data_IF_643734226857
#
_entry.id   IF_643734226857
#
_cell.length_a   1.000
_cell.length_b   1.000
_cell.length_c   1.000
_cell.angle_alpha   90.00
_cell.angle_beta   90.00
_cell.angle_gamma   90.00
#
_symmetry.space_group_name_H-M   'P 1'
#
loop_
_entity.id
_entity.type
_entity.pdbx_description
1 polymer ?
#
# COMPACT_ATOMS: atom_id res chain seq x y z
N UNK A 1 6.66 -0.92 -12.28
CA UNK A 1 6.27 -2.16 -12.29
C UNK A 1 7.31 -3.04 -12.80
N UNK A 2 7.40 -4.09 -13.09
CA UNK A 2 9.18 -4.94 -13.51
C UNK A 2 8.72 -4.77 -15.10
N UNK A 3 9.74 -4.24 -15.41
CA UNK A 3 9.44 -4.71 -17.40
C UNK A 3 9.80 -5.95 -17.06
N UNK A 4 10.95 -6.70 -16.53
CA UNK A 4 11.36 -8.15 -16.56
C UNK A 4 10.77 -8.86 -16.91
N UNK A 5 9.89 -8.69 -16.11
CA UNK A 5 8.36 -10.12 -16.40
C UNK A 5 7.42 -9.70 -17.29
N UNK A 6 7.46 -8.32 -17.90
CA UNK A 6 6.31 -7.74 -18.63
C UNK A 6 6.32 -8.66 -20.12
N UNK A 7 7.18 -8.99 -20.57
CA UNK A 7 7.30 -9.80 -21.60
C UNK A 7 5.91 -11.06 -21.47
N UNK A 8 5.09 -11.26 -22.48
CA UNK A 8 3.67 -12.16 -22.67
C UNK A 8 2.90 -11.77 -21.25
N UNK A 9 2.73 -11.33 -20.90
CA UNK A 9 1.63 -10.62 -20.11
C UNK A 9 0.70 -9.32 -20.50
N UNK A 10 -0.23 -10.26 -20.62
CA UNK A 10 -1.38 -9.23 -20.75
C UNK A 10 -2.00 -8.04 -20.10
N UNK A 11 -2.42 -6.50 -20.77
CA UNK A 11 -2.69 -5.73 -20.06
C UNK A 11 -4.15 -5.25 -20.95
N UNK A 12 -5.09 -4.46 -19.54
CA UNK A 12 -5.92 -3.81 -19.67
C UNK A 12 -5.48 -2.07 -19.71
N UNK A 13 -5.90 -1.54 -21.46
CA UNK A 13 -5.48 -0.34 -21.49
C UNK A 13 -6.70 0.42 -21.10
N UNK A 14 -6.88 1.51 -20.19
CA UNK A 14 -8.05 1.84 -20.23
C UNK A 14 -8.51 3.19 -20.88
N UNK A 15 -9.44 3.48 -21.57
CA UNK A 15 -9.77 4.09 -23.01
C UNK A 15 -11.20 4.79 -22.64
N UNK A 16 -11.56 5.68 -23.33
CA UNK A 16 -12.83 6.83 -22.89
C UNK A 16 -13.81 5.58 -23.20
N UNK A 17 -13.64 4.52 -24.26
CA UNK A 17 -14.37 3.51 -25.24
C UNK A 17 -14.62 2.14 -23.95
N UNK A 18 -14.20 2.21 -23.04
CA UNK A 18 -13.90 0.94 -22.15
C UNK A 18 -12.66 0.32 -22.30
N UNK A 19 -12.20 -0.56 -21.50
CA UNK A 19 -10.95 -1.55 -21.65
C UNK A 19 -10.84 -1.96 -22.96
N UNK A 20 -9.78 -1.97 -23.39
CA UNK A 20 -8.81 -2.54 -24.65
C UNK A 20 -8.05 -3.26 -24.09
N UNK A 21 -7.99 -4.65 -24.76
CA UNK A 21 -6.76 -5.93 -24.18
C UNK A 21 -5.44 -5.52 -24.88
N UNK A 22 -4.21 -6.03 -24.75
CA UNK A 22 -3.28 -5.78 -25.48
C UNK A 22 -2.01 -6.81 -24.58
N UNK A 23 -1.06 -7.31 -25.56
CA UNK A 23 0.23 -8.22 -24.56
C UNK A 23 0.86 -7.72 -24.68
N UNK A 24 2.02 -7.34 -23.45
CA UNK A 24 3.52 -7.04 -24.00
C UNK A 24 4.22 -7.75 -25.25
N UNK A 25 4.67 -7.27 -25.97
CA UNK A 25 5.49 -7.74 -27.29
C UNK A 25 6.91 -8.41 -26.70
N UNK A 26 7.53 -9.38 -27.30
CA UNK A 26 9.19 -9.68 -27.27
C UNK A 26 9.55 -10.42 -28.26
N UNK A 27 10.61 -10.06 -28.90
CA UNK A 27 11.13 -10.82 -30.07
C UNK A 27 11.01 -12.32 -29.89
N UNK A 28 11.08 -13.49 -30.64
CA UNK A 28 11.53 -14.40 -30.01
C UNK A 28 12.67 -15.01 -30.03
N UNK A 29 13.08 -15.83 -29.12
CA UNK A 29 14.23 -16.35 -28.56
C UNK A 29 15.12 -16.90 -29.52
N UNK A 30 14.95 -17.61 -30.47
CA UNK A 30 15.11 -17.94 -32.02
C UNK A 30 16.25 -16.54 -33.03
N UNK A 31 15.49 -15.17 -33.00
CA UNK A 31 15.41 -14.09 -33.51
C UNK A 31 16.33 -13.11 -33.02
N UNK A 32 16.43 -13.74 -31.91
CA UNK A 32 17.30 -12.27 -30.91
C UNK A 32 18.86 -12.69 -31.10
N UNK A 33 19.58 -11.84 -31.19
CA UNK A 33 21.29 -11.75 -31.36
C UNK A 33 21.77 -12.22 -29.94
N UNK A 34 21.93 -13.29 -29.27
CA UNK A 34 22.53 -13.74 -28.58
C UNK A 34 23.84 -13.11 -28.50
N UNK A 35 24.68 -12.48 -28.83
CA UNK A 35 26.06 -12.09 -28.56
C UNK A 35 25.43 -10.34 -27.95
N UNK A 36 24.54 -9.93 -28.37
CA UNK A 36 23.95 -8.34 -27.72
C UNK A 36 22.50 -9.01 -27.45
N UNK A 37 22.44 -9.02 -26.40
CA UNK A 37 20.84 -9.67 -25.90
C UNK A 37 19.98 -8.63 -25.42
N UNK A 38 19.38 -7.44 -25.40
CA UNK A 38 18.87 -6.48 -24.64
C UNK A 38 17.99 -7.09 -23.70
N UNK A 39 18.22 -6.71 -22.58
CA UNK A 39 16.95 -6.71 -21.78
C UNK A 39 15.65 -5.75 -22.19
N UNK A 40 14.35 -6.57 -21.32
CA UNK A 40 13.22 -5.97 -21.75
C UNK A 40 13.47 -4.39 -20.52
N UNK A 41 12.96 -3.37 -20.98
CA UNK A 41 13.20 -2.34 -20.24
C UNK A 41 11.95 -1.32 -20.61
N UNK A 42 11.52 -0.21 -19.81
CA UNK A 42 10.88 0.59 -20.36
C UNK A 42 10.78 1.43 -21.42
N UNK A 43 11.87 1.61 -22.05
CA UNK A 43 12.03 2.20 -23.82
C UNK A 43 12.15 1.07 -24.91
N UNK A 44 12.43 0.00 -24.34
CA UNK A 44 12.17 -1.26 -25.86
C UNK A 44 10.85 -2.03 -25.43
N UNK A 45 10.12 -2.38 -24.61
CA UNK A 45 9.01 -3.11 -24.64
C UNK A 45 7.96 -2.30 -25.03
N UNK A 46 7.00 -3.04 -25.82
CA UNK A 46 5.86 -2.35 -26.88
C UNK A 46 4.49 -3.25 -26.20
N UNK A 47 3.38 -3.00 -26.55
CA UNK A 47 2.06 -3.47 -26.42
C UNK A 47 1.03 -3.57 -27.76
N UNK A 48 1.14 -4.40 -28.03
CA UNK A 48 0.24 -5.46 -29.21
C UNK A 48 -1.34 -5.38 -29.17
N UNK A 49 -2.20 -4.74 -29.51
CA UNK A 49 -3.53 -4.74 -29.45
C UNK A 49 -4.20 -5.40 -30.83
N UNK A 50 -3.24 -5.97 -31.35
CA UNK A 50 -3.73 -6.92 -32.76
C UNK A 50 -3.56 -5.48 -33.85
N UNK A 51 -3.70 -4.41 -33.83
CA UNK A 51 -3.90 -3.16 -34.91
C UNK A 51 -2.90 -3.63 -35.81
N UNK A 52 -3.04 -3.39 -37.20
CA UNK A 52 -2.47 -3.04 -38.50
C UNK A 52 -1.62 -1.96 -38.25
N UNK A 53 -1.89 -0.96 -38.11
CA UNK A 53 -1.36 0.59 -37.93
C UNK A 53 -2.16 1.34 -37.09
N UNK A 54 -1.53 2.63 -36.70
CA UNK A 54 -1.34 3.62 -36.04
C UNK A 54 -2.90 4.16 -36.25
N UNK A 55 -3.94 3.77 -37.05
CA UNK A 55 -5.30 4.71 -37.77
C UNK A 55 -6.06 3.65 -36.87
N UNK A 56 -5.72 2.01 -36.81
CA UNK A 56 -6.40 1.18 -36.15
C UNK A 56 -6.58 1.53 -34.62
N UNK A 57 -5.47 1.01 -34.01
CA UNK A 57 -5.25 1.90 -32.69
C UNK A 57 -5.63 3.03 -31.89
N UNK A 58 -5.43 4.52 -32.83
CA UNK A 58 -6.76 5.27 -32.73
C UNK A 58 -8.22 4.75 -32.62
N UNK A 59 -8.27 4.03 -33.80
CA UNK A 59 -10.11 4.21 -33.71
C UNK A 59 -10.32 2.98 -32.36
N UNK A 60 -9.53 2.02 -31.88
CA UNK A 60 -9.40 1.37 -30.76
C UNK A 60 -9.59 2.82 -29.30
N UNK A 61 -9.61 3.76 -29.28
CA UNK A 61 -9.41 4.58 -28.43
C UNK A 61 -7.93 4.95 -27.50
N UNK A 62 -6.97 4.21 -28.05
CA UNK A 62 -5.77 4.44 -27.45
C UNK A 62 -5.29 5.41 -28.07
N UNK A 63 -4.89 6.03 -27.24
CA UNK A 63 -3.69 7.65 -27.33
C UNK A 63 -2.77 7.70 -26.19
N UNK A 64 -2.06 9.14 -26.06
CA UNK A 64 -0.93 8.92 -25.24
C UNK A 64 -1.89 9.17 -24.29
N UNK A 65 -1.18 8.99 -23.10
CA UNK A 65 -1.90 9.47 -21.84
C UNK A 65 -2.98 8.22 -21.04
N UNK A 66 -3.57 7.06 -21.79
CA UNK A 66 -3.88 5.65 -21.54
C UNK A 66 -2.93 5.37 -20.34
N UNK A 67 -3.96 4.86 -19.37
CA UNK A 67 -3.27 4.28 -18.02
C UNK A 67 -3.47 2.83 -18.56
N UNK A 68 -2.07 1.74 -17.92
CA UNK A 68 -2.24 0.69 -18.99
C UNK A 68 -2.74 0.01 -17.08
N UNK A 69 -2.97 -1.37 -16.69
CA UNK A 69 -3.16 -1.98 -15.43
C UNK A 69 -2.80 -3.66 -16.33
N UNK A 70 -2.33 -4.26 -15.38
CA UNK A 70 -2.18 -6.07 -15.64
C UNK A 70 -3.48 -6.17 -15.17
N UNK A 71 -4.23 -7.36 -15.40
CA UNK A 71 -5.58 -8.05 -15.54
C UNK A 71 -5.38 -8.94 -14.22
N UNK A 72 -4.21 -9.14 -13.77
CA UNK A 72 -4.04 -10.13 -12.58
C UNK A 72 -5.31 -9.63 -11.16
N UNK A 73 -5.77 -11.16 -10.90
CA UNK A 73 -7.41 -11.15 -10.40
C UNK A 73 -6.56 -11.57 -8.79
N UNK A 74 -7.41 -11.74 -7.64
CA UNK A 74 -7.81 -11.87 -6.56
C UNK A 74 -7.61 -13.08 -5.96
N UNK A 75 -6.93 -13.90 -5.69
CA UNK A 75 -6.58 -15.40 -5.34
C UNK A 75 -5.95 -15.70 -4.16
N UNK A 76 -6.86 -16.81 -3.12
CA UNK A 76 -6.20 -17.19 -1.88
C UNK A 76 -5.24 -18.72 -2.52
N UNK A 77 -4.49 -18.46 -2.01
CA UNK A 77 -3.20 -19.38 -2.02
C UNK A 77 -3.04 -19.80 -0.85
N UNK A 78 -2.85 -21.09 -0.61
CA UNK A 78 -2.98 -22.00 0.36
C UNK A 78 -3.40 -21.66 1.80
N UNK A 79 -4.81 -21.38 1.48
CA UNK A 79 -5.92 -21.39 2.39
C UNK A 79 -6.00 -20.08 3.05
N UNK A 80 -4.92 -19.31 3.51
CA UNK A 80 -4.68 -18.07 3.71
C UNK A 80 -3.53 -17.10 2.98
N UNK A 81 -3.32 -17.26 1.93
CA UNK A 81 -1.99 -16.01 1.37
C UNK A 81 -3.54 -15.52 0.46
N UNK A 82 -3.41 -13.90 0.52
CA UNK A 82 -4.25 -13.49 -0.03
C UNK A 82 -3.03 -12.81 -1.08
N UNK A 83 -3.56 -12.93 -2.84
CA UNK A 83 -2.61 -12.67 -3.90
C UNK A 83 -3.62 -11.93 -4.85
N UNK A 84 -2.92 -10.38 -5.22
CA UNK A 84 -3.49 -10.15 -6.23
C UNK A 84 -2.31 -9.00 -6.22
N UNK A 85 -3.09 -7.89 -7.63
CA UNK A 85 -2.41 -6.71 -7.71
C UNK A 85 -2.68 -5.63 -6.88
N UNK A 86 -1.47 -5.15 -6.79
CA UNK A 86 -2.02 -3.65 -5.63
C UNK A 86 -2.04 -3.72 -4.43
N UNK A 87 -1.62 -4.78 -3.87
CA UNK A 87 -2.43 -5.13 -2.19
C UNK A 87 -1.73 -3.49 -1.83
N UNK A 88 -0.15 -3.64 -2.00
CA UNK A 88 0.27 -2.20 -1.67
C UNK A 88 -0.61 -0.85 -2.88
N UNK A 89 -1.33 0.05 -2.14
CA UNK A 89 -1.93 -0.29 -0.60
C UNK A 89 -3.47 0.09 -0.87
N UNK A 90 -4.25 -0.61 -1.65
CA UNK A 90 -5.54 -1.17 -2.22
C UNK A 90 -5.67 -1.89 -1.06
N UNK A 91 -4.96 -2.49 -0.33
CA UNK A 91 -4.94 -3.41 1.45
C UNK A 91 -5.40 -2.76 2.26
N UNK A 92 -4.69 -0.97 2.40
CA UNK A 92 -4.74 -0.26 3.12
C UNK A 92 -6.31 0.64 3.25
N UNK A 93 -6.82 1.20 2.39
CA UNK A 93 -7.76 1.50 1.61
C UNK A 93 -9.34 0.18 2.19
N UNK A 94 -8.86 -0.97 1.63
CA UNK A 94 -10.33 -1.79 2.50
C UNK A 94 -9.66 -1.51 4.14
N UNK A 95 -8.82 -1.74 4.48
CA UNK A 95 -8.47 -1.96 6.57
C UNK A 95 -9.52 -0.75 6.88
N UNK A 96 -9.26 0.82 6.47
CA UNK A 96 -9.68 2.11 6.95
C UNK A 96 -11.39 1.93 6.76
N UNK A 97 -11.78 0.93 5.45
CA UNK A 97 -12.73 0.80 5.28
C UNK A 97 -13.86 0.02 6.42
N UNK A 98 -12.83 -1.04 6.57
CA UNK A 98 -13.53 -1.89 7.28
C UNK A 98 -13.88 -1.87 8.70
N UNK A 99 -12.66 -0.72 9.06
CA UNK A 99 -12.75 0.19 10.97
C UNK A 99 -13.90 0.62 10.76
N UNK A 100 -14.18 1.60 9.92
CA UNK A 100 -15.23 2.00 9.85
C UNK A 100 -16.83 1.64 9.39
N UNK A 101 -16.84 0.33 8.63
CA UNK A 101 -17.85 -0.67 9.23
C UNK A 101 -18.16 -0.97 10.44
N UNK A 102 -17.24 -1.64 11.11
CA UNK A 102 -17.22 -1.91 12.51
C UNK A 102 -17.59 -1.47 13.45
N UNK A 103 -17.28 -0.08 13.20
CA UNK A 103 -17.80 0.94 14.42
C UNK A 103 -19.78 1.08 13.99
N UNK A 104 -20.05 1.23 12.95
CA UNK A 104 -21.14 1.19 12.26
C UNK A 104 -21.86 0.33 12.54
N UNK A 105 -21.38 -0.76 12.39
CA UNK A 105 -22.10 -2.14 13.24
C UNK A 105 -22.40 -2.43 14.23
N UNK A 106 -21.29 -1.93 15.13
CA UNK A 106 -21.52 -1.94 16.43
C UNK A 106 -22.17 -0.56 17.17
N UNK A 107 -22.62 0.09 16.64
CA UNK A 107 -23.21 1.55 16.98
C UNK A 107 -22.11 2.34 17.93
N UNK A 108 -20.77 2.36 17.54
CA UNK A 108 -19.72 2.84 18.53
C UNK A 108 -20.10 4.38 18.06
N UNK A 109 -20.17 5.52 18.54
CA UNK A 109 -20.26 6.73 18.66
C UNK A 109 -18.83 7.60 19.39
N UNK A 110 -17.63 7.64 18.66
CA UNK A 110 -16.45 8.20 19.07
C UNK A 110 -16.85 10.03 19.33
N UNK A 111 -16.28 10.38 20.26
CA UNK A 111 -16.05 11.51 20.86
C UNK A 111 -15.41 12.61 20.18
N UNK A 112 -14.59 12.52 19.27
CA UNK A 112 -14.53 13.41 17.92
C UNK A 112 -14.59 13.27 17.06
N UNK A 113 -13.95 13.89 15.65
CA UNK A 113 -14.57 13.87 14.53
C UNK A 113 -13.59 12.61 13.60
N UNK A 114 -14.07 11.67 13.26
CA UNK A 114 -13.25 10.76 12.41
C UNK A 114 -13.41 10.77 11.28
N UNK A 115 -11.88 11.15 10.07
CA UNK A 115 -11.90 11.11 8.87
C UNK A 115 -10.98 10.18 8.70
N UNK A 116 -11.90 9.17 7.35
CA UNK A 116 -11.19 8.33 7.30
C UNK A 116 -11.21 8.35 5.48
N UNK A 117 -9.37 8.45 5.04
CA UNK A 117 -9.18 8.67 4.08
C UNK A 117 -7.87 7.94 3.13
N UNK A 118 -8.63 7.79 1.81
CA UNK A 118 -7.46 7.51 1.03
C UNK A 118 -6.82 8.40 0.27
N UNK A 119 -5.77 8.37 0.54
CA UNK A 119 -4.73 9.38 -0.71
C UNK A 119 -4.58 8.50 -2.05
N UNK A 120 -4.02 9.39 -2.47
CA UNK A 120 -3.61 9.13 -4.01
C UNK A 120 -2.27 9.97 -4.48
N UNK A 121 -1.55 8.99 -5.20
CA UNK A 121 -0.47 9.78 -5.50
C UNK A 121 1.01 9.68 -4.18
N UNK A 122 0.45 8.72 -3.68
CA UNK A 122 1.46 7.98 -2.68
C UNK A 122 3.13 8.18 -3.68
N UNK A 123 2.87 6.60 -4.10
CA UNK A 123 3.83 6.46 -5.04
C UNK A 123 4.40 7.54 -5.93
N UNK A 124 4.55 8.74 -6.02
CA UNK A 124 5.15 9.81 -6.76
C UNK A 124 5.42 11.33 -5.51
N UNK A 125 5.40 10.53 -4.48
CA UNK A 125 6.06 11.54 -3.85
C UNK A 125 4.68 12.29 -2.44
N UNK A 126 3.97 11.51 -2.03
CA UNK A 126 2.68 12.23 -1.04
C UNK A 126 1.91 12.81 -1.70
N UNK A 127 1.83 12.92 -2.33
CA UNK A 127 0.79 14.83 -2.84
C UNK A 127 -0.60 14.47 -2.24
N UNK A 128 -1.30 13.14 -2.39
CA UNK A 128 -2.83 13.37 -1.82
C UNK A 128 -2.50 13.31 -0.54
N UNK A 129 -1.60 12.85 0.35
CA UNK A 129 -1.59 13.27 1.84
C UNK A 129 -1.11 14.51 2.39
N UNK A 130 -0.33 15.36 1.26
CA UNK A 130 -0.06 16.71 1.82
C UNK A 130 -1.20 17.46 1.38
N UNK A 131 -1.98 17.75 0.58
CA UNK A 131 -3.44 17.92 0.43
C UNK A 131 -4.23 17.77 1.28
N UNK A 132 -4.57 16.28 1.69
CA UNK A 132 -5.38 15.97 3.12
C UNK A 132 -5.11 16.34 4.49
N UNK A 133 -3.77 16.49 4.09
CA UNK A 133 -3.49 17.43 6.02
C UNK A 133 -3.47 18.91 5.83
N UNK A 134 -3.44 19.55 4.47
CA UNK A 134 -3.97 21.25 4.76
C UNK A 134 -5.45 21.47 4.70
N UNK A 135 -5.78 20.37 4.21
CA UNK A 135 -7.39 20.45 4.20
C UNK A 135 -8.08 20.03 5.57
N UNK A 136 -8.13 18.76 5.78
CA UNK A 136 -8.51 18.27 7.28
C UNK A 136 -7.93 19.12 8.94
N UNK A 137 -6.23 19.35 8.43
CA UNK A 137 -5.70 20.12 9.39
C UNK A 137 -5.92 18.77 11.30
N UNK A 138 -6.07 17.85 11.23
CA UNK A 138 -6.15 16.53 12.01
C UNK A 138 -5.18 16.92 13.83
N UNK A 139 -6.15 16.75 14.41
CA UNK A 139 -5.24 16.68 15.79
C UNK A 139 -4.15 14.92 15.52
N UNK A 140 -4.56 14.13 15.55
CA UNK A 140 -4.08 12.93 15.27
C UNK A 140 -4.16 12.35 13.76
N UNK A 141 -3.27 11.63 13.31
CA UNK A 141 -3.48 10.68 12.62
C UNK A 141 -3.19 9.26 12.83
N UNK A 142 -3.61 7.91 12.19
CA UNK A 142 -3.28 6.53 12.40
C UNK A 142 -3.14 6.11 10.93
N UNK A 143 -2.02 6.59 10.31
CA UNK A 143 -1.88 5.80 9.15
C UNK A 143 -1.47 4.54 8.91
N UNK A 144 -1.85 3.99 7.85
CA UNK A 144 -1.81 2.27 7.51
C UNK A 144 -0.54 2.07 6.00
N UNK A 145 -0.26 0.92 6.25
CA UNK A 145 0.67 1.19 4.93
C UNK A 145 1.13 -0.19 5.11
N UNK A 146 1.78 -0.37 3.66
CA UNK A 146 2.37 -2.16 3.74
C UNK A 146 3.86 -1.75 4.06
N UNK A 147 4.49 -2.69 4.59
CA UNK A 147 6.05 -3.48 4.75
C UNK A 147 6.75 -4.70 4.50
N UNK A 148 7.85 -4.69 4.32
CA UNK A 148 8.90 -5.80 3.77
C UNK A 148 8.66 -7.22 5.02
N UNK A 149 7.99 -8.17 4.17
CA UNK A 149 8.05 -9.58 4.79
C UNK A 149 9.60 -9.99 4.53
N UNK A 150 10.53 -9.85 5.58
CA UNK A 150 11.70 -10.27 5.57
C UNK A 150 12.49 -11.62 5.68
N UNK A 151 10.96 -12.59 5.82
CA UNK A 151 11.84 -13.70 5.73
C UNK A 151 11.73 -14.20 3.65
N UNK A 152 11.08 -13.55 3.54
CA UNK A 152 11.59 -13.64 1.79
C UNK A 152 12.66 -13.90 1.34
N UNK A 153 12.70 -14.81 0.62
CA UNK A 153 14.25 -15.76 -0.04
C UNK A 153 15.05 -13.91 -0.65
N UNK A 154 16.20 -14.16 0.11
CA UNK A 154 17.39 -12.87 -0.28
C UNK A 154 17.08 -11.43 -0.05
N UNK A 155 16.03 -11.23 0.91
CA UNK A 155 16.34 -10.37 1.66
C UNK A 155 17.21 -10.48 3.11
N UNK A 156 18.07 -9.40 3.49
CA UNK A 156 19.05 -9.77 4.51
C UNK A 156 18.49 -8.99 6.03
N UNK A 157 17.73 -9.87 6.61
CA UNK A 157 17.35 -9.83 7.95
C UNK A 157 18.15 -8.45 8.64
N UNK A 158 19.45 -8.72 8.62
CA UNK A 158 19.87 -7.77 9.43
C UNK A 158 19.96 -6.21 8.99
N UNK A 159 20.07 -5.76 8.11
CA UNK A 159 19.70 -4.68 7.21
C UNK A 159 18.79 -3.83 7.11
N UNK A 160 17.34 -4.87 7.12
CA UNK A 160 15.87 -4.80 7.22
C UNK A 160 15.34 -4.88 8.16
N UNK A 161 16.00 -5.59 8.89
CA UNK A 161 15.07 -5.89 10.56
C UNK A 161 14.28 -7.50 10.52
N UNK A 162 13.38 -7.69 11.09
CA UNK A 162 12.79 -9.34 11.27
C UNK A 162 11.19 -8.69 11.08
N UNK A 163 10.73 -8.79 10.13
CA UNK A 163 9.51 -9.23 10.00
C UNK A 163 8.76 -10.33 8.89
N UNK A 164 7.49 -10.51 9.49
CA UNK A 164 7.05 -12.05 8.77
C UNK A 164 5.64 -11.81 8.65
N UNK A 165 5.07 -12.07 7.83
CA UNK A 165 3.60 -12.68 7.38
C UNK A 165 2.81 -13.50 8.47
N UNK A 166 1.71 -13.27 8.76
CA UNK A 166 1.04 -14.29 9.98
C UNK A 166 1.47 -14.04 11.25
N UNK A 167 2.79 -13.03 11.36
CA UNK A 167 2.90 -12.56 13.03
C UNK A 167 2.57 -11.54 13.26
N UNK A 168 1.12 -10.48 12.53
CA UNK A 168 0.76 -9.52 12.81
C UNK A 168 0.81 -8.49 12.57
N UNK A 169 0.34 -7.36 12.54
CA UNK A 169 0.26 -5.63 12.27
C UNK A 169 1.91 -5.44 12.56
N UNK A 170 2.36 -4.43 11.69
CA UNK A 170 3.71 -3.80 12.53
C UNK A 170 3.68 -2.42 12.80
N UNK A 171 4.28 -2.28 14.09
CA UNK A 171 4.41 -0.87 14.47
C UNK A 171 5.36 -0.27 14.45
N UNK A 172 5.66 0.67 13.54
CA UNK A 172 6.66 1.60 13.11
C UNK A 172 7.51 2.67 14.54
N UNK A 173 8.57 2.58 14.77
CA UNK A 173 9.43 3.44 15.20
C UNK A 173 10.40 4.20 14.58
N UNK A 174 9.79 5.49 14.22
CA UNK A 174 10.53 6.68 13.31
C UNK A 174 10.34 8.45 13.55
N UNK A 175 11.18 8.86 13.02
CA UNK A 175 10.96 10.26 13.30
C UNK A 175 9.68 10.92 13.02
N UNK A 176 9.00 9.97 12.03
CA UNK A 176 7.46 10.49 12.15
C UNK A 176 6.25 10.28 12.91
N UNK A 177 7.08 9.20 13.50
CA UNK A 177 5.84 8.47 14.73
C UNK A 177 6.09 9.06 15.74
N UNK A 178 4.68 9.53 16.51
CA UNK A 178 4.60 10.06 18.16
C UNK A 178 4.79 8.71 18.78
N UNK A 179 5.29 9.48 19.91
CA UNK A 179 5.49 7.73 21.09
C UNK A 179 4.68 7.92 21.54
N UNK A 180 3.66 8.52 22.18
CA UNK A 180 2.71 8.52 22.79
C UNK A 180 1.50 7.80 22.45
N UNK A 181 1.45 8.26 20.99
CA UNK A 181 0.54 7.56 20.03
C UNK A 181 0.79 6.25 19.76
N UNK A 182 2.16 5.84 19.61
CA UNK A 182 2.40 4.81 19.11
C UNK A 182 2.49 3.75 20.19
N UNK A 183 3.04 4.52 21.90
CA UNK A 183 2.70 3.40 23.12
C UNK A 183 1.35 3.10 23.51
N UNK A 184 0.19 4.07 23.17
CA UNK A 184 -1.35 3.57 22.87
C UNK A 184 -1.59 2.69 22.18
N UNK A 185 -1.21 2.34 20.99
CA UNK A 185 -1.52 1.50 19.88
C UNK A 185 -1.00 0.22 20.59
N UNK A 186 0.27 0.51 20.91
CA UNK A 186 0.81 -0.95 21.88
C UNK A 186 0.00 -1.59 22.71
N UNK A 187 -0.10 -0.52 23.90
CA UNK A 187 -0.77 -0.87 24.95
C UNK A 187 -2.21 -1.43 24.37
N UNK A 188 -3.11 -0.97 23.54
CA UNK A 188 -3.96 -1.95 22.94
C UNK A 188 -4.19 -2.69 22.95
N UNK A 189 -2.84 -3.12 21.86
CA UNK A 189 -2.72 -4.21 21.05
C UNK A 189 -2.48 -5.67 22.26
N UNK A 190 -1.80 -5.29 23.21
CA UNK A 190 -0.96 -6.05 24.79
C UNK A 190 -3.05 -6.18 25.02
N UNK A 191 -3.42 -5.33 25.66
CA UNK A 191 -5.03 -5.43 26.48
C UNK A 191 -5.59 -5.83 25.45
N UNK A 192 -5.70 -6.13 24.43
CA UNK A 192 -6.83 -7.23 23.39
C UNK A 192 -6.25 -8.01 22.97
N UNK A 193 -4.63 -8.53 23.16
CA UNK A 193 -4.25 -9.70 22.96
C UNK A 193 -4.11 -9.98 21.60
N UNK A 194 -3.79 -8.78 20.50
CA UNK A 194 -3.59 -8.81 19.29
C UNK A 194 -2.17 -8.70 18.91
N UNK A 195 -2.05 -9.80 18.06
CA UNK A 195 -0.31 -10.18 18.05
C UNK A 195 0.06 -8.65 16.97
N UNK A 196 1.77 -8.58 17.30
CA UNK A 196 1.89 -7.47 16.40
C UNK A 196 3.77 -7.92 16.62
N UNK A 197 4.19 -6.56 15.38
CA UNK A 197 5.92 -6.34 15.32
C UNK A 197 6.23 -5.08 15.37
N UNK A 198 7.33 -5.33 15.65
CA UNK A 198 8.15 -4.03 15.76
C UNK A 198 9.12 -3.79 14.36
N UNK A 199 9.06 -2.07 13.94
CA UNK A 199 10.02 -2.35 12.78
C UNK A 199 10.71 -0.59 12.85
N UNK A 200 12.41 -0.48 12.91
CA UNK A 200 12.77 0.91 12.95
C UNK A 200 13.13 1.56 11.60
N UNK A 201 12.45 2.63 11.62
CA UNK A 201 12.71 3.46 10.22
C UNK A 201 13.39 4.43 10.82
N UNK A 202 15.03 4.86 10.34
CA UNK A 202 15.79 5.24 10.50
C UNK A 202 15.59 7.42 9.96
N UNK A 203 15.05 7.38 8.85
CA UNK A 203 15.17 8.31 8.26
C UNK A 203 13.57 9.09 8.25
N UNK A 204 13.25 8.25 7.27
CA UNK A 204 11.42 8.39 7.05
C UNK A 204 11.15 6.58 7.15
N UNK A 205 9.42 7.19 7.08
CA UNK A 205 8.87 5.78 7.02
C UNK A 205 8.53 5.50 5.47
N UNK A 206 8.67 6.80 4.40
CA UNK A 206 8.50 6.47 3.14
C UNK A 206 7.07 6.82 2.65
N UNK A 207 6.22 7.17 3.58
CA UNK A 207 4.65 6.76 3.42
C UNK A 207 3.73 8.19 4.10
N UNK A 208 2.79 8.25 3.80
CA UNK A 208 1.59 9.34 4.25
C UNK A 208 1.86 9.98 5.82
N UNK A 209 2.74 9.03 6.74
CA UNK A 209 2.67 9.09 7.83
C UNK A 209 3.68 10.75 7.89
N UNK A 210 4.47 10.89 6.89
CA UNK A 210 5.81 11.84 6.87
C UNK A 210 4.81 12.90 6.85
N UNK A 211 4.04 12.75 5.55
CA UNK A 211 3.67 13.98 5.24
C UNK A 211 2.51 14.50 6.41
N UNK A 212 1.89 13.89 6.82
CA UNK A 212 1.04 14.11 8.14
C UNK A 212 1.65 15.01 9.30
N UNK A 213 3.05 13.93 9.41
CA UNK A 213 3.47 14.08 11.09
C UNK A 213 4.09 15.55 10.91
N UNK A 214 4.57 16.00 9.36
CA UNK A 214 5.59 17.17 9.45
C UNK A 214 4.66 19.19 8.71
N UNK A 215 3.15 18.13 9.19
CA UNK A 215 2.38 19.16 8.54
C UNK A 215 1.89 20.43 10.12
N UNK A 216 1.00 21.21 9.52
CA UNK A 216 0.63 22.32 10.08
C UNK A 216 1.18 22.75 11.62
N UNK A 217 2.29 22.32 11.38
CA UNK A 217 2.86 22.72 13.22
C UNK A 217 3.51 21.37 13.85
N UNK A 218 2.92 20.29 13.29
CA UNK A 218 2.90 19.18 13.48
C UNK A 218 1.80 18.32 13.63
N UNK A 219 1.92 16.96 13.57
CA UNK A 219 0.51 16.66 13.58
C UNK A 219 1.21 15.13 14.57
N UNK A 220 -0.24 15.04 15.65
CA UNK A 220 0.59 12.97 16.19
C UNK A 220 0.51 12.12 15.39
N UNK A 221 1.44 11.48 14.66
CA UNK A 221 1.10 10.46 13.66
C UNK A 221 1.54 9.10 13.91
N UNK A 222 1.22 7.95 13.79
CA UNK A 222 1.53 6.49 13.69
C UNK A 222 1.29 5.67 13.17
N UNK A 223 1.82 4.71 12.68
CA UNK A 223 2.00 3.97 11.47
C UNK A 223 2.12 2.45 11.81
N UNK A 224 0.81 1.86 11.48
CA UNK A 224 0.41 0.40 11.40
C UNK A 224 0.22 -0.19 10.35
N UNK A 225 1.40 -0.61 9.89
CA UNK A 225 1.87 -1.49 8.71
C UNK A 225 1.21 -3.15 8.60
N UNK A 226 1.02 -3.33 7.42
CA UNK A 226 0.48 -4.94 7.29
C UNK A 226 2.37 -5.36 6.11
N UNK A 227 2.43 -6.27 6.75
CA UNK A 227 3.47 -7.05 6.62
C UNK A 227 3.22 -7.78 4.82
N UNK A 228 4.00 -7.80 3.84
CA UNK A 228 3.98 -7.61 2.40
C UNK A 228 4.85 -8.70 1.97
N UNK A 229 4.78 -9.60 0.98
CA UNK A 229 5.69 -10.16 -0.19
C UNK A 229 5.36 -9.43 -1.42
N UNK A 230 6.63 -9.24 -2.12
CA UNK A 230 6.96 -8.89 -3.36
C UNK A 230 6.22 -7.43 -4.11
N UNK A 231 6.57 -6.74 -2.98
CA UNK A 231 5.80 -5.12 -2.93
C UNK A 231 6.62 -4.51 -4.37
N UNK A 232 5.79 -3.95 -5.02
CA UNK A 232 6.17 -3.21 -6.03
C UNK A 232 6.29 -4.44 -7.10
N UNK A 233 6.18 -5.40 -7.51
CA UNK A 233 6.00 -6.28 -8.21
C UNK A 233 4.72 -6.46 -8.90
N UNK A 234 4.35 -7.11 -9.62
CA UNK A 234 2.99 -7.04 -10.75
C UNK A 234 1.92 -7.87 -9.48
N UNK A 235 2.56 -8.87 -8.52
CA UNK A 235 1.48 -9.60 -8.38
C UNK A 235 2.28 -9.91 -6.40
N UNK A 236 1.53 -9.54 -5.26
CA UNK A 236 1.60 -9.30 -4.17
C UNK A 236 1.06 -10.25 -3.69
N UNK A 237 1.55 -10.53 -2.16
CA UNK A 237 1.23 -11.36 -1.30
C UNK A 237 0.95 -10.95 0.07
N UNK A 238 -0.05 -10.68 0.99
CA UNK A 238 -0.11 -10.66 2.26
C UNK A 238 -0.95 -11.77 2.96
N UNK A 239 -0.73 -12.35 4.39
CA UNK A 239 -1.44 -13.11 5.10
C UNK A 239 -2.74 -12.43 5.26
N UNK A 240 -4.20 -13.17 5.90
CA UNK A 240 -5.63 -12.90 5.82
C UNK A 240 -5.51 -12.46 7.27
N UNK A 241 -5.07 -13.24 7.82
CA UNK A 241 -4.99 -13.00 9.62
C UNK A 241 -4.43 -11.26 9.90
N UNK A 242 -3.22 -11.31 8.91
CA UNK A 242 -2.65 -9.65 9.33
C UNK A 242 -3.93 -8.39 8.94
N UNK A 243 -4.11 -8.95 7.92
CA UNK A 243 -5.61 -7.94 7.43
C UNK A 243 -6.26 -7.99 8.40
N UNK A 244 -6.68 -8.60 9.06
CA UNK A 244 -8.16 -8.69 10.11
C UNK A 244 -7.30 -8.16 11.19
N UNK A 245 -6.21 -8.61 12.08
CA UNK A 245 -5.64 -8.08 12.67
C UNK A 245 -5.27 -6.35 12.76
N UNK A 246 -4.40 -5.46 11.68
CA UNK A 246 -4.61 -4.01 11.56
C UNK A 246 -6.06 -3.73 11.45
N UNK A 247 -7.03 -4.01 10.91
CA UNK A 247 -8.44 -3.82 11.40
C UNK A 247 -9.06 -3.73 12.78
N UNK A 248 -8.62 -4.79 13.79
CA UNK A 248 -8.83 -4.85 15.20
C UNK A 248 -7.57 -3.74 15.91
N UNK A 249 -6.76 -3.87 15.10
CA UNK A 249 -5.81 -2.80 16.17
C UNK A 249 -6.32 -0.93 15.64
N UNK A 250 -6.47 -0.85 14.65
CA UNK A 250 -6.97 0.59 14.60
C UNK A 250 -8.07 0.65 15.26
N UNK A 251 -9.16 -0.26 15.22
CA UNK A 251 -10.81 0.03 15.55
C UNK A 251 -10.13 -0.28 17.14
N UNK A 252 -9.99 -0.85 17.64
CA UNK A 252 -9.52 -0.84 19.32
C UNK A 252 -9.02 0.44 19.65
N UNK A 253 -8.34 0.74 18.99
CA UNK A 253 -7.28 1.77 19.39
C UNK A 253 -7.84 3.11 19.34
N UNK A 254 -8.49 3.36 18.52
CA UNK A 254 -9.85 4.50 18.02
C UNK A 254 -10.55 4.58 19.64
N UNK A 255 -11.39 3.57 20.24
CA UNK A 255 -12.30 3.07 21.20
C UNK A 255 -11.51 4.27 22.59
N UNK A 256 -10.07 3.85 22.27
CA UNK A 256 -9.41 4.80 24.17
C UNK A 256 -8.76 5.68 23.64
N UNK A 257 -9.13 6.71 22.34
CA UNK A 257 -9.03 7.80 22.44
C UNK A 257 -9.89 8.60 23.02
N UNK A 258 -9.43 9.79 23.72
CA UNK A 258 -10.42 10.44 24.57
C UNK A 258 -10.62 11.88 23.86
N UNK A 259 -11.42 12.80 23.88
CA UNK A 259 -11.57 14.11 23.23
C UNK A 259 -11.10 14.83 24.19
N UNK A 260 -10.33 15.48 23.20
CA UNK A 260 -8.80 17.05 23.36
C UNK A 260 -7.48 16.23 23.54
N UNK A 261 -7.45 15.10 23.74
CA UNK A 261 -6.00 14.50 23.78
C UNK A 261 -4.91 15.23 22.40
N UNK A 262 -3.81 15.58 23.20
CA UNK A 262 -2.91 16.00 22.82
C UNK A 262 -1.67 15.59 22.01
N UNK A 263 -1.53 14.57 22.97
CA UNK A 263 -0.18 13.80 22.80
C UNK A 263 1.24 14.71 22.97
N UNK A 264 0.97 15.66 23.65
CA UNK A 264 2.18 17.07 24.11
C UNK A 264 2.99 15.88 25.08
N UNK A 265 3.69 15.91 24.74
CA UNK A 265 4.96 15.42 26.03
C UNK A 265 5.19 16.16 27.27
N UNK A 266 4.78 17.31 27.44
CA UNK A 266 4.50 18.99 28.07
C UNK A 266 3.51 18.47 28.98
N UNK A 267 1.94 17.93 28.84
CA UNK A 267 1.00 17.71 29.39
C UNK A 267 0.99 16.76 30.46
#
# INVERSE_FOLDING_TARGET
SDHQIAPSKWVNIHTKNGIVKGIFGWPAIHTRDKSNEKPPKLDNIFIDVGAKDKEEVLKLGVHVGCVITYPDQFHILNKDRFVCRAIDNRAGGFMIAEVARLLHENKVKLPFGLYVTNSVQEEIGLRGAEMITQTIRPNAAIVTDVCHDTTTPMIDKKTQGHTELGAGPVISYAPAVQNKLRERIIETAETHKIPFQRMAASRSTGTDTDAFAYSNGGVASALISLPLRYMHTTVETVHKDDVENVIRLIYETLLTIKPGETFSYFD
#
